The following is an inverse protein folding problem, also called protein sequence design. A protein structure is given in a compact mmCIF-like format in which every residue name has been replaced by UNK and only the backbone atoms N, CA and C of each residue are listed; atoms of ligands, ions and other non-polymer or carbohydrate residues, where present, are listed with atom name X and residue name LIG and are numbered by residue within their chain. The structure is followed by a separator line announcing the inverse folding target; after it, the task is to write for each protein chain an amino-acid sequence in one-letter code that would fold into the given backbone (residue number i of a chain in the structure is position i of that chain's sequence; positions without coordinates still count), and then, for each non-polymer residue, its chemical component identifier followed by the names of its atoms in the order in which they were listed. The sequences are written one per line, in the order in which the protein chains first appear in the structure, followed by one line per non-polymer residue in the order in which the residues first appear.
data_IF_566286161941
#
_entry.id   IF_566286161941
#
_cell.length_a   1.000
_cell.length_b   1.000
_cell.length_c   1.000
_cell.angle_alpha   90.00
_cell.angle_beta   90.00
_cell.angle_gamma   90.00
#
_symmetry.space_group_name_H-M   'P 1'
#
loop_
_entity.id
_entity.type
_entity.pdbx_description
1 polymer ?
#
# COMPACT_ATOMS: atom_id res chain seq x y z
N UNK A 1 -3.85 -9.18 -8.38
CA UNK A 1 -5.55 -8.20 -6.84
C UNK A 1 -4.81 -9.48 -5.76
N UNK A 2 -4.91 -8.44 -4.68
CA UNK A 2 -4.66 -9.24 -3.12
C UNK A 2 -5.78 -8.79 -2.19
N UNK A 3 -6.29 -9.83 -1.22
CA UNK A 3 -6.92 -8.72 -0.04
C UNK A 3 -5.83 -8.32 0.56
N UNK A 4 -4.46 -8.43 0.72
CA UNK A 4 -3.70 -8.11 1.89
C UNK A 4 -3.73 -6.61 1.14
N UNK A 5 -3.97 -5.67 0.00
CA UNK A 5 -4.09 -4.69 -0.19
C UNK A 5 -5.53 -3.89 -0.03
N UNK A 6 -6.20 -4.59 0.53
CA UNK A 6 -7.50 -3.99 -0.23
C UNK A 6 -8.67 -4.71 -1.05
N UNK A 7 -8.29 -5.37 -1.82
CA UNK A 7 -8.95 -5.80 -2.99
C UNK A 7 -10.31 -6.92 -2.09
N UNK A 8 -11.05 -7.34 -3.00
CA UNK A 8 -12.25 -8.69 -2.04
C UNK A 8 -11.83 -9.59 -2.90
N UNK A 9 -10.40 -9.82 -3.59
CA UNK A 9 -10.13 -11.32 -3.77
C UNK A 9 -8.81 -11.37 -4.10
N UNK A 10 -8.12 -12.68 -3.94
CA UNK A 10 -6.39 -12.66 -4.40
C UNK A 10 -6.32 -13.57 -5.67
N UNK A 11 -5.79 -13.02 -6.61
CA UNK A 11 -5.33 -13.93 -7.51
C UNK A 11 -4.11 -14.22 -7.87
N UNK A 12 -3.50 -15.30 -8.73
CA UNK A 12 -2.03 -15.86 -8.66
C UNK A 12 -1.41 -14.99 -9.01
N UNK A 13 -1.25 -13.37 -9.90
CA UNK A 13 -0.48 -12.45 -9.69
C UNK A 13 -0.44 -11.51 -7.96
N UNK A 14 -1.42 -11.95 -7.54
CA UNK A 14 -1.29 -11.57 -6.06
C UNK A 14 -0.57 -11.90 -5.41
N UNK A 15 -1.18 -13.37 -5.66
CA UNK A 15 0.05 -14.26 -4.53
C UNK A 15 1.37 -14.15 -4.97
N UNK A 16 1.80 -14.03 -6.27
CA UNK A 16 3.28 -14.11 -6.46
C UNK A 16 4.11 -12.81 -6.24
N UNK A 17 3.16 -11.78 -6.26
CA UNK A 17 3.62 -10.65 -5.57
C UNK A 17 4.24 -10.44 -4.12
N UNK A 18 3.15 -10.96 -3.68
CA UNK A 18 3.21 -11.00 -2.01
C UNK A 18 4.59 -12.22 -1.59
N UNK A 19 4.59 -13.50 -2.76
CA UNK A 19 6.10 -14.27 -2.28
C UNK A 19 7.03 -13.21 -2.65
N UNK A 20 7.37 -12.44 -3.33
CA UNK A 20 8.08 -11.48 -3.86
C UNK A 20 8.59 -10.80 -2.81
N UNK A 21 7.47 -10.12 -2.18
CA UNK A 21 7.59 -9.15 -0.90
C UNK A 21 7.87 -9.61 -0.31
N UNK A 22 7.72 -10.87 0.72
CA UNK A 22 8.28 -11.26 1.90
C UNK A 22 9.62 -11.88 1.53
N UNK A 23 10.03 -12.62 0.35
CA UNK A 23 11.50 -12.61 -0.42
C UNK A 23 12.31 -11.46 0.26
N UNK A 24 11.98 -10.22 0.08
CA UNK A 24 12.66 -9.04 -0.24
C UNK A 24 12.50 -8.32 1.05
N UNK A 25 11.62 -8.87 2.31
CA UNK A 25 11.65 -8.57 3.53
C UNK A 25 10.77 -6.65 3.24
N UNK A 26 9.59 -6.85 2.45
CA UNK A 26 9.02 -5.19 2.38
C UNK A 26 7.92 -5.55 3.15
N UNK A 27 7.24 -4.22 3.53
CA UNK A 27 6.37 -3.96 3.73
C UNK A 27 5.22 -3.34 2.88
N UNK A 28 3.82 -3.72 2.72
CA UNK A 28 2.70 -2.97 1.84
C UNK A 28 2.50 -1.89 3.07
N UNK A 29 2.31 -0.58 2.32
CA UNK A 29 1.91 0.96 3.39
C UNK A 29 0.44 1.36 2.84
N UNK A 30 -0.08 0.55 1.32
CA UNK A 30 -1.63 0.83 1.03
C UNK A 30 -2.55 0.59 2.73
N UNK A 31 -3.17 1.50 2.52
CA UNK A 31 -3.97 1.32 3.67
C UNK A 31 -5.55 1.98 3.38
N UNK A 32 -6.66 1.24 3.61
CA UNK A 32 -7.71 0.96 3.44
C UNK A 32 -8.29 0.51 2.14
N UNK A 33 -9.79 1.14 1.28
CA UNK A 33 -10.00 0.19 -0.01
C UNK A 33 -10.50 0.92 -1.06
N UNK A 34 -9.67 2.38 -0.81
CA UNK A 34 -9.69 3.64 -2.22
C UNK A 34 -9.16 2.93 -3.04
N UNK A 35 -9.96 2.87 -4.53
CA UNK A 35 -9.58 2.67 -5.84
C UNK A 35 -8.50 3.35 -6.27
N UNK A 36 -7.42 2.90 -6.23
CA UNK A 36 -6.09 3.64 -7.29
C UNK A 36 -6.19 3.56 -8.68
N UNK A 37 -7.21 2.84 -9.03
CA UNK A 37 -7.67 3.03 -10.49
C UNK A 37 -9.27 2.66 -11.07
N UNK A 38 -9.43 3.82 -12.03
CA UNK A 38 -10.77 4.07 -11.94
C UNK A 38 -10.82 4.33 -13.48
N UNK A 39 -11.79 3.59 -14.57
CA UNK A 39 -12.28 3.97 -15.82
C UNK A 39 -13.41 4.37 -15.85
N UNK A 40 -13.82 4.79 -16.84
CA UNK A 40 -14.95 5.91 -16.79
C UNK A 40 -15.99 4.67 -16.92
N UNK A 41 -15.83 3.48 -17.11
CA UNK A 41 -17.04 2.41 -17.35
C UNK A 41 -17.63 2.19 -16.13
N UNK A 42 -17.12 2.50 -15.04
CA UNK A 42 -17.29 2.09 -13.45
C UNK A 42 -16.39 0.52 -13.14
N UNK A 43 -15.71 0.60 -14.33
CA UNK A 43 -14.43 -0.43 -13.27
C UNK A 43 -13.14 0.01 -12.56
N UNK A 44 -13.20 -0.50 -10.88
CA UNK A 44 -12.44 0.38 -9.98
C UNK A 44 -11.47 -0.79 -9.74
N UNK A 45 -10.57 -0.75 -9.12
CA UNK A 45 -9.34 -1.31 -8.73
C UNK A 45 -8.17 -1.19 -7.98
N UNK A 46 -7.67 -1.68 -7.02
CA UNK A 46 -6.40 -1.13 -6.30
C UNK A 46 -5.03 -2.07 -6.80
N UNK A 47 -4.66 -1.20 -7.82
CA UNK A 47 -3.92 -1.72 -8.49
C UNK A 47 -2.38 -1.26 -8.48
N UNK A 48 -2.78 0.58 -7.91
CA UNK A 48 -1.35 0.92 -7.34
C UNK A 48 -0.73 0.56 -5.82
N UNK A 49 0.50 0.30 -6.20
CA UNK A 49 0.70 -0.59 -4.41
C UNK A 49 1.93 0.48 -4.33
N UNK A 50 2.21 0.65 -2.72
CA UNK A 50 2.94 1.15 -2.13
C UNK A 50 3.78 0.13 -1.03
N UNK A 51 4.85 -0.32 -1.61
CA UNK A 51 6.02 -0.99 -0.12
C UNK A 51 6.72 -0.14 0.12
N UNK A 52 7.67 -0.76 1.18
CA UNK A 52 9.03 -0.01 1.43
C UNK A 52 9.56 -1.18 2.50
N UNK A 53 10.94 -0.73 2.57
CA UNK A 53 11.19 -1.54 3.98
C UNK A 53 11.12 -1.73 5.31
N UNK A 54 11.30 -1.87 6.00
CA UNK A 54 10.30 -2.21 7.49
C UNK A 54 10.93 -0.92 8.55
N UNK A 55 11.97 -0.55 8.10
CA UNK A 55 12.38 0.93 8.92
C UNK A 55 11.66 1.86 8.05
N UNK A 56 11.38 2.18 6.72
CA UNK A 56 10.58 3.26 5.99
C UNK A 56 9.41 2.93 6.32
N UNK A 57 8.69 1.94 6.14
CA UNK A 57 7.16 1.68 6.59
C UNK A 57 6.85 2.03 7.89
N UNK A 58 7.35 1.80 8.77
CA UNK A 58 7.30 2.20 9.96
C UNK A 58 7.67 3.96 10.78
N UNK A 59 7.94 4.70 9.72
CA UNK A 59 7.67 6.29 9.52
C UNK A 59 6.94 6.61 8.42
N UNK A 60 6.17 5.93 7.47
CA UNK A 60 5.03 6.38 6.76
C UNK A 60 3.89 6.62 7.11
N UNK A 61 3.72 7.39 6.75
CA UNK A 61 2.58 8.11 7.32
C UNK A 61 0.91 8.71 6.66
N UNK A 62 -0.07 9.00 6.97
CA UNK A 62 -1.23 9.51 6.03
C UNK A 62 -1.19 8.93 4.50
N UNK A 63 -0.78 7.71 4.17
CA UNK A 63 -1.34 7.14 3.08
C UNK A 63 -2.57 7.26 2.69
N UNK A 64 -2.96 7.98 1.62
CA UNK A 64 -3.93 7.89 0.70
C UNK A 64 -4.01 8.23 -0.93
N UNK A 65 -5.25 7.74 -1.39
CA UNK A 65 -5.68 8.07 -2.43
C UNK A 65 -6.48 9.29 -2.51
N UNK A 66 -5.99 10.17 -3.58
CA UNK A 66 -6.43 11.87 -3.72
C UNK A 66 -7.82 11.33 -5.12
N UNK A 67 -8.88 11.96 -4.62
CA UNK A 67 -10.28 11.93 -5.09
C UNK A 67 -9.97 13.48 -6.06
N UNK A 68 -9.18 14.66 -5.83
CA UNK A 68 -9.30 15.60 -6.22
C UNK A 68 -8.78 15.67 -7.50
N UNK A 69 -8.20 14.84 -8.21
CA UNK A 69 -7.67 15.36 -9.46
C UNK A 69 -7.99 14.20 -10.72
N UNK A 70 -8.81 13.94 -11.49
CA UNK A 70 -9.71 13.21 -12.43
C UNK A 70 -8.63 12.72 -14.21
N UNK A 71 -7.74 14.04 -14.49
CA UNK A 71 -7.26 14.05 -15.25
C UNK A 71 -6.79 12.46 -16.02
N UNK A 72 -6.37 11.86 -14.87
CA UNK A 72 -6.16 10.19 -15.74
C UNK A 72 -6.86 9.10 -14.75
N UNK A 73 -6.86 7.38 -15.49
CA UNK A 73 -7.75 6.76 -14.47
C UNK A 73 -6.55 6.32 -13.70
N UNK A 74 -5.75 7.01 -13.40
CA UNK A 74 -4.75 6.45 -12.05
C UNK A 74 -4.83 7.81 -11.19
N UNK A 75 -5.78 7.68 -10.36
CA UNK A 75 -5.84 8.83 -8.77
C UNK A 75 -4.29 8.97 -8.31
N UNK A 76 -3.76 10.06 -7.78
CA UNK A 76 -2.72 10.41 -6.57
C UNK A 76 -2.45 9.29 -5.79
N UNK A 77 -1.52 8.63 -5.35
CA UNK A 77 -1.13 8.29 -4.30
C UNK A 77 -0.33 9.38 -3.68
N UNK A 78 -0.90 9.75 -1.86
CA UNK A 78 -0.11 10.55 -1.12
C UNK A 78 0.05 9.86 0.07
N UNK A 79 1.80 9.82 0.37
CA UNK A 79 1.62 9.78 2.00
C UNK A 79 3.14 10.71 2.71
N UNK A 80 3.35 10.72 3.70
CA UNK A 80 4.66 11.69 4.42
C UNK A 80 5.28 10.50 4.72
N UNK A 81 6.87 10.90 4.76
CA UNK A 81 7.63 10.12 5.36
C UNK A 81 8.39 11.03 6.62
N UNK A 82 7.98 10.74 7.65
CA UNK A 82 8.86 10.97 8.88
C UNK A 82 9.88 11.36 9.07
N UNK A 83 10.73 11.99 9.95
CA UNK A 83 11.84 11.62 11.34
C UNK A 83 12.84 10.15 10.42
N UNK A 84 13.33 10.21 8.94
CA UNK A 84 14.10 9.00 8.43
C UNK A 84 15.71 8.77 9.10
N UNK A 85 15.84 10.09 9.53
CA UNK A 85 17.37 10.12 10.01
C UNK A 85 17.23 10.05 11.74
N UNK A 86 16.22 10.13 12.39
CA UNK A 86 16.49 9.53 14.05
C UNK A 86 16.03 8.38 14.14
N UNK A 87 16.14 7.95 15.55
CA UNK A 87 16.19 6.92 15.74
C UNK A 87 14.65 6.41 15.82
N UNK A 88 14.46 5.36 15.30
CA UNK A 88 12.81 4.81 14.99
C UNK A 88 12.31 4.95 16.47
N UNK A 89 11.15 5.43 17.04
CA UNK A 89 10.23 5.07 17.78
C UNK A 89 9.95 4.17 18.43
N UNK A 90 10.41 3.77 19.67
CA UNK A 90 9.40 1.94 19.98
C UNK A 90 8.29 1.96 19.59
N UNK A 91 7.66 1.92 18.99
CA UNK A 91 6.21 1.22 18.84
C UNK A 91 5.66 -0.32 18.60
N UNK A 92 4.91 -0.66 19.71
CA UNK A 92 4.59 -1.93 20.29
C UNK A 92 4.17 -2.58 18.48
N UNK A 93 4.56 -3.64 18.05
CA UNK A 93 4.74 -4.83 16.89
C UNK A 93 3.26 -3.88 16.27
N UNK A 94 2.28 -4.25 16.89
CA UNK A 94 0.55 -4.67 16.27
C UNK A 94 0.29 -3.62 15.12
N UNK A 95 0.97 -2.52 14.64
CA UNK A 95 0.68 -2.19 13.78
C UNK A 95 1.20 -2.33 11.89
N UNK A 96 2.19 -3.77 12.27
CA UNK A 96 2.89 -3.92 11.49
C UNK A 96 1.93 -5.79 10.49
N UNK A 97 1.11 -5.80 9.68
CA UNK A 97 0.32 -7.18 9.30
C UNK A 97 1.27 -7.73 8.90
N UNK A 98 2.41 -8.47 9.55
CA UNK A 98 3.29 -9.50 8.56
C UNK A 98 2.29 -10.71 7.98
N UNK A 99 2.54 -10.54 6.92
CA UNK A 99 1.84 -11.26 5.75
C UNK A 99 2.74 -13.13 6.39
N UNK A 100 1.59 -13.66 6.53
CA UNK A 100 1.84 -15.19 6.85
C UNK A 100 0.91 -16.29 6.13
#
# INVERSE_FOLDING_TARGET
MSIEWGMEYSDTRGNELLDMIASLDLVIVNWGNTSTFRRADACESIIGLTFATQRVARVTSDWSVSEDYKASSHPYISYSINNLWEKPPIIPERRIRKIT
#
